data_IF_423124188379
#
_entry.id   IF_423124188379
#
_cell.length_a   1.000
_cell.length_b   1.000
_cell.length_c   1.000
_cell.angle_alpha   90.00
_cell.angle_beta   90.00
_cell.angle_gamma   90.00
#
_symmetry.space_group_name_H-M   'P 1'
#
loop_
_entity.id
_entity.type
_entity.pdbx_description
1 polymer ?
#
# COMPACT_ATOMS: atom_id res chain seq x y z
N UNK A 1 -1.60 -13.46 -6.50
CA UNK A 1 -1.03 -13.14 -7.76
C UNK A 1 0.47 -13.63 -7.66
N UNK A 2 0.78 -14.90 -8.38
CA UNK A 2 2.33 -14.57 -8.01
C UNK A 2 3.33 -13.80 -9.23
N UNK A 3 3.91 -13.88 -8.48
CA UNK A 3 4.76 -13.15 -9.52
C UNK A 3 5.91 -13.63 -10.48
N UNK A 4 5.40 -12.99 -11.83
CA UNK A 4 5.79 -14.52 -13.23
C UNK A 4 7.42 -14.53 -13.26
N UNK A 5 8.31 -12.95 -12.63
CA UNK A 5 9.79 -13.16 -12.46
C UNK A 5 10.40 -14.30 -11.43
N UNK A 6 9.98 -13.70 -10.13
CA UNK A 6 10.26 -15.19 -8.83
C UNK A 6 9.64 -16.57 -9.18
N UNK A 7 8.50 -16.55 -9.58
CA UNK A 7 7.76 -17.99 -10.07
C UNK A 7 9.24 -18.49 -10.67
N UNK A 8 9.41 -18.13 -11.54
CA UNK A 8 10.28 -18.88 -12.87
C UNK A 8 12.11 -18.74 -12.33
N UNK A 9 11.90 -18.44 -11.25
CA UNK A 9 13.65 -18.19 -10.96
C UNK A 9 13.75 -19.52 -10.04
N UNK A 10 15.54 -20.54 -10.51
CA UNK A 10 16.00 -21.68 -10.70
C UNK A 10 16.52 -21.76 -9.11
N UNK A 11 16.34 -21.32 -7.84
CA UNK A 11 16.94 -21.52 -6.31
C UNK A 11 17.60 -22.93 -6.44
N UNK A 12 18.35 -23.12 -5.73
CA UNK A 12 19.08 -24.30 -4.99
C UNK A 12 18.77 -24.44 -3.72
N UNK A 13 17.87 -24.20 -2.97
CA UNK A 13 17.51 -23.55 -1.83
C UNK A 13 15.81 -24.55 -1.48
N UNK A 14 15.62 -24.23 -0.72
CA UNK A 14 13.86 -24.25 -0.27
C UNK A 14 13.72 -23.65 -0.63
N UNK A 15 12.25 -23.81 -1.34
CA UNK A 15 11.52 -22.24 -1.54
C UNK A 15 10.19 -22.98 -0.85
N UNK A 16 9.79 -21.42 -0.17
CA UNK A 16 8.60 -21.10 0.74
C UNK A 16 7.92 -20.20 0.17
N UNK A 17 6.79 -20.27 0.13
CA UNK A 17 5.45 -19.90 -0.52
C UNK A 17 4.96 -18.95 0.62
N UNK A 18 4.32 -17.79 0.36
CA UNK A 18 3.71 -16.94 1.20
C UNK A 18 2.79 -15.97 0.42
N UNK A 19 1.12 -16.00 1.00
CA UNK A 19 0.11 -14.86 0.27
C UNK A 19 -1.12 -14.95 0.48
N UNK A 20 -2.11 -14.31 -0.39
CA UNK A 20 -3.31 -14.20 0.11
C UNK A 20 -3.85 -15.34 -0.61
N UNK A 21 -3.42 -16.51 -1.33
CA UNK A 21 -4.08 -17.43 -1.97
C UNK A 21 -3.63 -18.88 -1.17
N UNK A 22 -4.77 -19.90 -1.14
CA UNK A 22 -4.65 -20.81 0.45
C UNK A 22 -3.33 -21.90 -0.78
N UNK A 23 -3.23 -21.69 -2.17
CA UNK A 23 -1.87 -23.05 -2.34
C UNK A 23 -0.68 -22.59 -1.94
N UNK A 24 -0.63 -21.32 -1.27
CA UNK A 24 1.03 -21.35 -0.12
C UNK A 24 1.42 -21.97 0.76
N UNK A 25 2.53 -22.22 1.53
CA UNK A 25 2.94 -22.62 2.31
C UNK A 25 2.34 -21.87 4.08
N UNK A 26 2.42 -20.52 3.60
CA UNK A 26 1.91 -20.07 4.37
C UNK A 26 0.74 -18.67 3.78
N UNK A 27 -0.54 -19.68 3.61
CA UNK A 27 -2.00 -18.98 3.34
C UNK A 27 -1.97 -17.64 4.60
N UNK A 28 -2.49 -16.22 3.67
CA UNK A 28 -2.71 -15.39 4.63
C UNK A 28 -4.04 -14.56 4.32
N UNK A 29 -4.68 -14.47 4.80
CA UNK A 29 -6.49 -13.50 5.25
C UNK A 29 -6.18 -12.40 5.59
N UNK A 30 -7.07 -11.17 5.22
CA UNK A 30 -6.68 -10.19 5.97
C UNK A 30 -8.07 -9.49 6.48
N UNK A 31 -8.58 -9.36 7.54
CA UNK A 31 -9.70 -8.56 8.16
C UNK A 31 -9.70 -7.09 8.19
N UNK A 32 -11.13 -6.93 8.32
CA UNK A 32 -10.91 -4.87 8.61
C UNK A 32 -12.16 -5.46 10.01
N UNK A 33 -11.33 -4.46 11.29
CA UNK A 33 -11.64 -4.57 12.25
C UNK A 33 -12.74 -3.41 12.21
N UNK A 34 -13.68 -3.54 13.52
CA UNK A 34 -14.49 -2.24 13.33
C UNK A 34 -13.94 -1.27 13.58
N UNK A 35 -13.48 -0.64 13.97
CA UNK A 35 -12.67 0.66 14.08
C UNK A 35 -11.94 1.16 12.56
N UNK A 36 -11.89 -0.21 11.69
CA UNK A 36 -11.16 0.19 10.38
C UNK A 36 -9.71 -0.23 10.63
N UNK A 37 -9.10 -0.83 12.03
CA UNK A 37 -7.95 -1.76 11.65
C UNK A 37 -7.85 -3.07 11.07
N UNK A 38 -6.12 -3.28 10.52
CA UNK A 38 -6.10 -4.41 9.99
C UNK A 38 -5.66 -5.46 10.55
N UNK A 39 -6.52 -6.81 10.75
CA UNK A 39 -5.84 -7.92 11.07
C UNK A 39 -5.38 -8.84 10.14
N UNK A 40 -4.42 -9.49 10.74
CA UNK A 40 -3.60 -10.69 9.69
C UNK A 40 -3.75 -12.05 10.26
N UNK A 41 -4.80 -12.64 9.83
CA UNK A 41 -4.52 -14.10 9.99
C UNK A 41 -3.38 -14.79 8.52
N UNK A 42 -2.32 -15.49 9.43
CA UNK A 42 -1.38 -16.47 8.78
C UNK A 42 -1.35 -17.66 9.10
N UNK A 43 -1.70 -18.81 8.25
CA UNK A 43 -2.05 -19.93 8.81
C UNK A 43 -2.96 -20.46 10.15
N UNK A 44 -2.23 -19.93 11.40
CA UNK A 44 -3.17 -20.34 12.67
C UNK A 44 -3.12 -19.32 13.27
N UNK A 45 -2.00 -18.34 13.14
CA UNK A 45 -1.74 -17.37 13.74
C UNK A 45 -2.53 -16.06 13.46
N UNK A 46 -2.83 -15.03 14.41
CA UNK A 46 -4.11 -14.43 14.31
C UNK A 46 -3.17 -12.84 14.75
N UNK A 47 -2.39 -11.92 13.74
CA UNK A 47 -1.49 -10.64 14.43
C UNK A 47 -2.17 -9.51 13.51
N UNK A 48 -2.26 -8.89 14.92
CA UNK A 48 -2.95 -7.43 15.19
C UNK A 48 -1.89 -7.09 14.93
N UNK A 49 -2.65 -5.29 13.87
CA UNK A 49 -2.02 -4.51 13.30
C UNK A 49 -2.79 -3.23 14.14
N UNK A 50 -1.82 -1.84 14.23
CA UNK A 50 -2.97 -0.53 14.43
C UNK A 50 -2.47 -0.14 12.98
N UNK A 51 -2.74 -0.56 11.89
CA UNK A 51 -2.60 0.22 10.67
C UNK A 51 -3.84 -0.48 9.94
N UNK A 52 -4.48 0.87 9.30
CA UNK A 52 -5.46 0.85 8.04
C UNK A 52 -4.55 0.45 6.82
N UNK A 53 -3.47 0.26 6.70
CA UNK A 53 -3.18 0.24 5.00
C UNK A 53 -2.60 -1.22 4.88
N UNK A 54 -3.73 -1.19 3.77
CA UNK A 54 -3.92 -2.86 3.11
C UNK A 54 -2.25 -3.37 2.50
N UNK A 55 -1.34 -2.30 1.93
CA UNK A 55 -0.39 -2.65 0.96
C UNK A 55 0.59 -3.16 2.65
N UNK A 56 0.54 -2.41 3.52
CA UNK A 56 1.48 -2.59 5.09
C UNK A 56 1.25 -3.76 5.31
N UNK A 57 0.33 -4.49 5.10
CA UNK A 57 -0.62 -6.10 5.60
C UNK A 57 0.22 -6.88 5.03
N UNK A 58 0.28 -6.55 3.56
CA UNK A 58 0.98 -7.49 2.39
C UNK A 58 2.24 -7.72 2.86
N UNK A 59 2.96 -6.47 2.79
CA UNK A 59 4.55 -6.63 3.44
C UNK A 59 4.42 -7.57 4.85
N UNK A 60 3.84 -7.08 5.26
CA UNK A 60 3.67 -8.13 7.10
C UNK A 60 3.26 -9.61 7.15
N UNK A 61 2.76 -9.64 6.09
CA UNK A 61 2.38 -11.79 5.37
C UNK A 61 3.73 -12.31 4.93
N UNK A 62 5.33 -11.10 4.95
CA UNK A 62 6.23 -11.65 4.11
C UNK A 62 6.75 -12.00 5.27
N UNK A 63 6.98 -10.74 6.11
CA UNK A 63 8.06 -10.64 7.46
C UNK A 63 8.09 -11.73 8.09
N UNK A 64 5.96 -12.32 8.36
CA UNK A 64 5.32 -13.14 9.09
C UNK A 64 6.04 -14.46 8.81
N UNK A 65 5.95 -14.87 7.66
CA UNK A 65 6.47 -16.05 6.88
C UNK A 65 8.09 -15.88 7.39
N UNK A 66 8.78 -14.96 7.02
CA UNK A 66 10.22 -15.72 7.49
C UNK A 66 10.13 -15.53 9.06
N UNK A 67 9.59 -14.43 9.73
CA UNK A 67 9.80 -14.87 10.85
C UNK A 67 9.18 -16.43 11.41
N UNK A 68 8.34 -16.91 11.40
CA UNK A 68 7.89 -18.00 11.57
C UNK A 68 8.80 -19.36 11.13
N UNK A 69 9.36 -19.26 10.30
CA UNK A 69 10.48 -19.70 9.10
C UNK A 69 11.97 -20.20 10.28
N UNK A 70 12.04 -19.38 10.57
CA UNK A 70 13.05 -19.22 11.56
C UNK A 70 13.29 -19.25 12.87
N UNK A 71 11.68 -19.46 13.24
CA UNK A 71 11.40 -19.82 14.69
C UNK A 71 11.14 -18.47 15.82
N UNK A 72 10.67 -17.80 15.45
CA UNK A 72 9.92 -16.77 16.13
C UNK A 72 9.03 -16.88 16.24
N UNK A 73 8.23 -16.93 17.77
CA UNK A 73 7.08 -17.37 18.12
C UNK A 73 5.86 -16.37 18.00
N UNK A 74 4.70 -16.43 17.71
CA UNK A 74 3.71 -15.72 17.28
C UNK A 74 3.06 -14.14 18.16
N UNK A 75 3.57 -14.58 19.46
CA UNK A 75 3.18 -13.63 20.76
C UNK A 75 4.58 -12.40 20.13
N UNK A 76 5.95 -12.83 20.02
CA UNK A 76 6.43 -12.02 20.17
C UNK A 76 6.09 -11.21 18.62
N UNK A 77 6.10 -11.54 17.81
CA UNK A 77 5.70 -11.36 16.19
C UNK A 77 4.95 -10.20 16.42
N UNK A 78 3.88 -10.75 16.88
CA UNK A 78 2.52 -9.65 17.21
C UNK A 78 2.83 -8.43 18.38
N UNK A 79 3.69 -8.81 18.90
CA UNK A 79 4.03 -7.60 19.83
C UNK A 79 4.77 -6.82 18.87
N UNK A 80 5.57 -7.03 17.58
CA UNK A 80 6.25 -5.73 17.31
C UNK A 80 5.47 -5.57 16.25
N UNK A 81 4.90 -6.12 15.59
CA UNK A 81 4.10 -5.71 14.45
C UNK A 81 2.82 -4.83 14.56
N UNK A 82 2.08 -4.81 15.75
CA UNK A 82 1.37 -3.90 16.64
C UNK A 82 2.24 -2.98 16.82
N UNK A 83 3.11 -3.05 17.47
CA UNK A 83 4.11 -1.33 17.89
C UNK A 83 4.62 -0.88 16.75
N UNK A 84 4.93 -1.32 15.53
CA UNK A 84 5.84 -0.90 14.32
C UNK A 84 4.73 0.43 14.18
N UNK A 85 5.43 1.74 13.90
CA UNK A 85 5.57 2.87 13.21
C UNK A 85 5.63 2.43 11.72
N UNK A 86 5.55 3.02 10.53
CA UNK A 86 6.24 3.30 9.17
C UNK A 86 6.96 4.20 9.28
N UNK A 87 8.72 4.24 8.96
CA UNK A 87 8.89 5.19 8.65
C UNK A 87 8.51 6.92 8.18
N UNK A 88 8.77 7.75 8.47
CA UNK A 88 8.75 9.32 7.88
C UNK A 88 8.47 8.62 5.73
N UNK A 89 7.90 9.58 5.40
CA UNK A 89 8.19 8.85 3.65
C UNK A 89 7.35 7.76 3.23
N UNK A 90 6.91 6.68 3.92
CA UNK A 90 6.25 5.32 3.74
C UNK A 90 4.97 4.83 4.80
N UNK A 91 4.15 5.95 4.22
CA UNK A 91 2.10 6.01 4.45
C UNK A 91 2.60 6.59 6.27
N UNK A 92 3.27 7.05 6.68
CA UNK A 92 3.23 7.47 7.47
C UNK A 92 2.54 8.50 8.32
N UNK A 93 1.13 8.56 8.83
CA UNK A 93 0.23 9.37 9.20
C UNK A 93 0.27 10.11 10.48
N UNK A 94 0.25 11.49 10.16
CA UNK A 94 0.55 12.72 11.06
C UNK A 94 -0.34 13.43 10.91
N UNK A 95 -0.93 14.18 12.32
CA UNK A 95 -2.32 15.20 12.06
C UNK A 95 -1.58 16.76 12.90
N UNK A 96 -1.51 17.71 12.15
CA UNK A 96 -1.52 19.38 12.09
C UNK A 96 -2.38 19.86 12.56
N UNK A 97 -2.78 20.38 13.35
CA UNK A 97 -4.03 21.18 13.86
C UNK A 97 -4.98 19.78 13.32
N UNK A 98 -6.21 20.55 12.66
CA UNK A 98 -7.39 19.41 12.27
C UNK A 98 -7.39 19.03 10.65
N UNK A 99 -5.74 19.29 10.27
CA UNK A 99 -5.35 18.37 9.02
C UNK A 99 -4.76 17.15 9.47
N UNK A 100 -5.07 15.60 8.80
CA UNK A 100 -4.42 14.65 8.59
C UNK A 100 -3.52 14.70 7.00
N UNK A 101 -2.28 14.34 7.83
CA UNK A 101 -0.94 14.01 6.42
C UNK A 101 -1.09 12.66 6.25
N UNK A 102 -1.48 12.06 5.15
CA UNK A 102 -0.19 11.00 4.89
C UNK A 102 0.91 11.21 3.73
N UNK A 103 1.99 10.59 4.78
CA UNK A 103 3.20 11.08 4.30
C UNK A 103 3.84 9.78 3.41
N UNK A 104 3.65 9.81 1.94
CA UNK A 104 4.20 8.68 1.08
C UNK A 104 5.22 8.97 0.32
N UNK A 105 6.07 9.83 0.55
CA UNK A 105 6.95 10.85 -0.36
C UNK A 105 8.28 10.19 -0.86
N UNK A 106 8.66 9.22 -0.16
CA UNK A 106 10.07 8.13 -0.29
C UNK A 106 10.28 7.69 -1.76
N UNK A 107 9.58 7.16 -2.38
CA UNK A 107 9.34 7.02 -3.22
C UNK A 107 8.05 6.45 -4.55
N UNK A 108 7.83 6.73 -6.23
CA UNK A 108 6.49 6.54 -6.57
C UNK A 108 6.50 5.61 -7.50
N UNK A 109 5.65 4.74 -7.42
CA UNK A 109 5.35 4.01 -8.80
C UNK A 109 4.02 3.66 -9.25
N UNK A 110 3.96 3.60 -10.10
CA UNK A 110 2.31 2.89 -10.67
C UNK A 110 1.66 2.43 -9.22
N UNK A 111 2.17 1.33 -9.08
CA UNK A 111 1.59 0.06 -8.17
C UNK A 111 1.48 0.94 -6.56
N UNK A 112 2.58 1.29 -6.46
CA UNK A 112 2.64 2.37 -4.61
C UNK A 112 1.36 3.66 -4.77
N UNK A 113 1.59 4.07 -5.86
CA UNK A 113 0.42 5.28 -6.02
C UNK A 113 -0.87 5.03 -6.40
N UNK A 114 -1.31 3.90 -7.05
CA UNK A 114 -2.60 3.43 -6.83
C UNK A 114 -2.68 2.90 -5.36
N UNK A 115 -1.87 2.29 -4.16
CA UNK A 115 -2.41 2.43 -2.99
C UNK A 115 -2.36 3.12 -2.49
N UNK A 116 -1.91 4.28 -2.70
CA UNK A 116 -1.76 5.31 -1.35
C UNK A 116 -3.25 6.27 -1.95
N UNK A 117 -3.64 6.01 -3.49
CA UNK A 117 -5.02 6.55 -3.72
C UNK A 117 -6.18 5.97 -3.03
N UNK A 118 -6.25 4.70 -3.31
CA UNK A 118 -6.94 3.79 -2.37
C UNK A 118 -6.85 3.57 -0.95
N UNK A 119 -5.94 4.33 -0.26
CA UNK A 119 -5.59 4.05 1.31
C UNK A 119 -6.72 5.56 1.50
N UNK A 120 -6.27 6.94 0.75
CA UNK A 120 -6.28 7.97 1.03
C UNK A 120 -8.07 7.63 0.84
N UNK A 121 -8.66 7.55 -0.12
CA UNK A 121 -10.29 6.86 -0.35
C UNK A 121 -11.04 6.39 0.96
N UNK A 122 -9.95 5.23 1.22
CA UNK A 122 -10.11 4.31 2.14
C UNK A 122 -10.71 5.38 3.61
N UNK A 123 -9.51 6.20 3.59
CA UNK A 123 -9.47 6.96 5.21
C UNK A 123 -10.98 7.38 5.57
N UNK A 124 -11.03 7.13 6.59
CA UNK A 124 -12.36 7.60 7.74
C UNK A 124 -12.49 9.39 7.59
N UNK A 125 -12.92 10.04 7.26
CA UNK A 125 -13.21 11.49 7.64
C UNK A 125 -13.77 12.11 7.52
N UNK A 126 -14.90 13.23 7.71
CA UNK A 126 -15.51 13.48 7.39
C UNK A 126 -15.12 15.23 6.40
N UNK A 127 -13.38 15.66 6.06
CA UNK A 127 -13.14 16.45 5.71
C UNK A 127 -13.01 16.17 4.13
N UNK A 128 -12.39 17.06 3.64
CA UNK A 128 -11.72 16.84 2.28
C UNK A 128 -10.99 15.62 1.64
N UNK A 129 -10.82 15.39 1.05
CA UNK A 129 -9.45 13.97 0.34
C UNK A 129 -8.71 15.25 -0.57
N UNK A 130 -7.48 15.17 -0.55
CA UNK A 130 -6.49 16.01 -1.44
C UNK A 130 -5.33 14.89 -1.68
N UNK A 131 -4.95 14.59 -2.41
CA UNK A 131 -3.99 14.07 -3.04
C UNK A 131 -2.78 14.86 -4.07
N UNK A 132 -1.57 14.84 -3.67
CA UNK A 132 -0.51 15.56 -3.92
C UNK A 132 0.42 14.75 -4.62
N UNK A 133 0.52 14.68 -5.74
CA UNK A 133 1.43 13.85 -6.47
C UNK A 133 2.34 14.40 -7.69
N UNK A 134 3.57 13.41 -7.77
CA UNK A 134 4.58 14.25 -8.22
C UNK A 134 5.40 12.98 -9.21
N UNK A 135 6.22 13.54 -10.46
CA UNK A 135 6.44 12.89 -10.82
C UNK A 135 6.96 11.40 -10.91
N UNK A 136 6.66 10.44 -11.42
CA UNK A 136 7.12 9.12 -11.38
C UNK A 136 8.32 9.07 -12.13
N UNK A 137 9.66 8.41 -11.49
CA UNK A 137 11.00 8.74 -11.74
C UNK A 137 11.13 7.09 -12.82
N UNK A 138 12.47 6.87 -13.52
CA UNK A 138 12.87 5.59 -13.97
C UNK A 138 11.72 5.04 -15.12
N UNK A 139 10.93 5.60 -15.49
CA UNK A 139 9.96 5.25 -16.10
C UNK A 139 10.14 4.20 -17.72
N UNK A 140 10.99 5.07 -18.04
CA UNK A 140 10.93 5.49 -19.70
C UNK A 140 9.59 5.94 -20.42
N UNK A 141 9.83 4.94 -21.84
CA UNK A 141 8.62 5.15 -22.42
C UNK A 141 7.15 4.49 -21.86
N UNK A 142 7.28 3.84 -20.73
CA UNK A 142 6.17 3.92 -19.74
C UNK A 142 5.50 4.97 -18.87
N UNK A 143 6.12 6.16 -18.88
CA UNK A 143 6.04 7.04 -18.18
C UNK A 143 4.67 7.25 -18.79
N UNK A 144 4.04 8.08 -20.00
CA UNK A 144 2.83 8.38 -20.05
C UNK A 144 1.84 7.96 -19.86
N UNK A 145 1.75 6.61 -20.14
CA UNK A 145 1.06 5.38 -19.62
C UNK A 145 0.62 5.20 -18.27
N UNK A 146 1.56 5.41 -17.69
CA UNK A 146 1.79 4.82 -15.60
C UNK A 146 1.02 6.09 -15.11
N UNK A 147 1.31 7.58 -15.67
CA UNK A 147 1.05 8.74 -15.24
C UNK A 147 -0.70 9.10 -15.62
N UNK A 148 -1.05 8.32 -16.83
CA UNK A 148 -2.64 8.69 -17.16
C UNK A 148 -3.50 7.38 -16.31
N UNK A 149 -2.76 6.59 -16.16
CA UNK A 149 -3.65 5.72 -14.98
C UNK A 149 -3.64 6.20 -13.82
N UNK A 150 -2.59 6.76 -13.32
CA UNK A 150 -3.23 7.48 -11.92
C UNK A 150 -4.06 8.29 -11.89
N UNK A 151 -4.13 9.48 -13.17
CA UNK A 151 -5.07 10.51 -13.16
C UNK A 151 -6.57 9.67 -13.63
N UNK A 152 -6.91 8.78 -13.78
CA UNK A 152 -8.06 7.93 -14.44
C UNK A 152 -8.47 7.47 -12.68
N UNK A 153 -7.28 6.74 -12.18
CA UNK A 153 -7.65 6.01 -10.76
C UNK A 153 -8.24 7.36 -9.73
N UNK A 154 -7.67 8.42 -9.87
CA UNK A 154 -8.33 9.58 -9.04
C UNK A 154 -9.66 9.51 -9.57
N UNK A 155 -10.02 9.82 -10.74
CA UNK A 155 -11.38 10.04 -11.27
C UNK A 155 -12.59 8.85 -10.97
N UNK A 156 -11.77 7.80 -10.50
CA UNK A 156 -12.62 6.77 -10.11
C UNK A 156 -13.21 6.45 -8.82
N UNK A 157 -12.51 7.56 -7.70
CA UNK A 157 -12.86 7.63 -6.17
C UNK A 157 -12.80 9.05 -5.70
N UNK A 158 -13.79 8.81 -4.51
CA UNK A 158 -13.92 10.09 -3.82
C UNK A 158 -12.74 11.00 -3.28
N UNK A 159 -12.23 11.60 -4.46
CA UNK A 159 -10.88 12.81 -4.73
C UNK A 159 -11.69 13.85 -4.71
N UNK A 160 -11.44 15.05 -3.78
CA UNK A 160 -11.82 16.76 -3.76
C UNK A 160 -10.96 17.24 -4.62
N UNK A 161 -9.70 16.80 -4.71
CA UNK A 161 -8.58 18.38 -5.14
C UNK A 161 -7.13 17.00 -5.20
N UNK A 162 -6.62 17.13 -6.21
CA UNK A 162 -5.11 16.73 -6.95
C UNK A 162 -4.16 17.88 -7.21
N UNK A 163 -3.00 17.91 -6.86
CA UNK A 163 -2.13 18.91 -6.76
C UNK A 163 -0.73 17.68 -7.16
N UNK A 164 -0.89 18.48 -8.46
CA UNK A 164 0.72 18.00 -9.62
C UNK A 164 1.94 18.61 -9.54
N UNK A 165 2.96 17.86 -9.48
CA UNK A 165 4.01 18.47 -9.81
C UNK A 165 5.09 17.78 -10.69
N UNK A 166 5.59 18.76 -11.44
CA UNK A 166 6.47 18.15 -12.36
C UNK A 166 5.70 17.91 -13.78
N UNK A 167 6.67 17.76 -14.86
CA UNK A 167 6.77 17.82 -16.39
C UNK A 167 5.57 16.03 -16.60
N UNK A 168 5.82 15.40 -16.33
CA UNK A 168 5.46 14.07 -16.02
C UNK A 168 3.62 13.88 -16.19
N UNK A 169 3.24 14.87 -14.52
CA UNK A 169 2.08 14.56 -14.03
C UNK A 169 1.13 15.43 -15.21
N UNK A 170 1.47 15.79 -16.06
CA UNK A 170 0.34 16.47 -17.32
C UNK A 170 -0.32 15.02 -17.84
N UNK A 171 0.38 13.94 -17.93
CA UNK A 171 -0.58 13.40 -18.13
C UNK A 171 -1.89 12.44 -17.26
N UNK A 172 -1.06 13.00 -16.03
CA UNK A 172 -1.99 12.79 -14.43
C UNK A 172 -3.19 13.66 -14.89
N UNK A 173 -3.36 14.73 -14.96
CA UNK A 173 -3.97 15.93 -15.34
C UNK A 173 -4.65 15.69 -16.23
N UNK A 174 -4.54 14.98 -17.59
CA UNK A 174 -5.33 15.15 -18.82
C UNK A 174 -6.24 13.93 -18.90
N UNK A 175 -6.62 13.15 -17.74
CA UNK A 175 -7.56 11.71 -17.07
C UNK A 175 -8.27 12.56 -15.94
N UNK A 176 -7.63 13.28 -15.25
CA UNK A 176 -8.83 13.63 -14.18
C UNK A 176 -10.30 14.21 -14.75
N UNK A 177 -10.97 13.99 -13.96
CA UNK A 177 -12.49 14.18 -14.46
C UNK A 177 -12.51 16.17 -14.37
N UNK A 178 -13.71 16.71 -14.42
CA UNK A 178 -13.97 18.15 -14.41
C UNK A 178 -14.15 17.97 -12.72
N UNK A 179 -14.92 17.11 -12.65
CA UNK A 179 -15.44 17.34 -11.12
C UNK A 179 -14.45 17.76 -9.83
N UNK A 180 -13.16 17.02 -10.30
CA UNK A 180 -12.24 17.20 -9.18
C UNK A 180 -11.13 18.30 -9.28
N UNK A 181 -11.09 19.58 -8.05
CA UNK A 181 -10.10 20.79 -8.62
C UNK A 181 -8.87 20.27 -8.91
N UNK A 182 -7.79 21.02 -10.01
CA UNK A 182 -6.76 20.21 -10.24
C UNK A 182 -5.68 21.27 -10.77
#
# INVERSE_FOLDING_TARGET
MTDDYISKMNIKGEKITFGLTPDCDFPADIYQERDGTLTLILDTHEIKTNSHNFSFLKNCIAVSAIAITLGINAKSLNKRLKSFLPPKGRCFVSKINDVTIIDDTYNANLTSSLAALEYLNAFSNDGRKIFVFGDMLELGDASEKQHAEVGIKCSSLEIDTVYTIGDQTIFTNSKISDNISH
#
